data_IF_571005751648
#
_entry.id   IF_571005751648
#
_cell.length_a   1.000
_cell.length_b   1.000
_cell.length_c   1.000
_cell.angle_alpha   90.00
_cell.angle_beta   90.00
_cell.angle_gamma   90.00
#
_symmetry.space_group_name_H-M   'P 1'
#
loop_
_entity.id
_entity.type
_entity.pdbx_description
1 polymer ?
#
# COMPACT_ATOMS: atom_id res chain seq x y z
N UNK A 1 -7.68 8.59 -20.28
CA UNK A 1 -6.42 8.37 -19.43
C UNK A 1 -5.46 8.75 -20.31
N UNK A 2 -5.46 9.75 -21.78
CA UNK A 2 -4.61 9.97 -22.66
C UNK A 2 -4.04 11.31 -22.79
N UNK A 3 -4.26 12.49 -22.34
CA UNK A 3 -3.63 13.79 -22.21
C UNK A 3 -3.74 14.10 -20.78
N UNK A 4 -2.47 13.92 -20.52
CA UNK A 4 -1.85 14.97 -19.27
C UNK A 4 -1.22 15.98 -18.65
N UNK A 5 -1.95 16.52 -17.59
CA UNK A 5 -1.29 17.95 -17.53
C UNK A 5 -0.35 17.74 -16.39
N UNK A 6 1.09 18.34 -16.27
CA UNK A 6 1.64 18.18 -15.11
C UNK A 6 1.25 19.16 -14.10
N UNK A 7 1.33 18.86 -13.09
CA UNK A 7 0.85 19.56 -11.57
C UNK A 7 2.55 19.68 -11.34
N UNK A 8 2.43 20.33 -9.69
CA UNK A 8 3.39 20.34 -9.08
C UNK A 8 3.31 19.10 -8.20
N UNK A 9 4.14 18.65 -7.41
CA UNK A 9 3.99 17.69 -6.49
C UNK A 9 3.49 17.81 -5.36
N UNK A 10 2.42 16.65 -5.26
CA UNK A 10 1.02 16.27 -3.98
C UNK A 10 1.51 16.88 -2.68
N UNK A 11 2.44 15.95 -2.70
CA UNK A 11 3.44 15.41 -1.54
C UNK A 11 4.80 15.55 -1.40
N UNK A 12 5.35 15.64 -0.62
CA UNK A 12 6.83 16.03 -0.27
C UNK A 12 7.57 16.07 1.13
N UNK A 13 8.78 15.51 1.45
CA UNK A 13 9.15 15.89 2.54
C UNK A 13 8.89 17.22 3.56
N UNK A 14 8.48 17.48 4.13
CA UNK A 14 8.03 18.70 4.96
C UNK A 14 7.33 18.64 6.66
N UNK A 15 7.47 17.40 7.13
CA UNK A 15 7.17 17.46 8.53
C UNK A 15 8.48 16.20 8.87
N UNK A 16 8.50 16.16 10.24
CA UNK A 16 9.41 15.31 11.38
C UNK A 16 8.97 14.14 10.77
N UNK A 17 8.11 13.26 10.55
CA UNK A 17 7.49 12.19 10.36
C UNK A 17 7.81 11.70 9.17
N UNK A 18 8.23 12.69 8.33
CA UNK A 18 8.56 12.30 6.55
C UNK A 18 9.86 12.95 6.30
N UNK A 19 10.70 13.51 6.86
CA UNK A 19 11.59 14.71 6.30
C UNK A 19 12.50 13.72 5.59
N UNK A 20 13.29 12.96 6.02
CA UNK A 20 13.94 12.07 5.19
C UNK A 20 13.65 11.38 3.67
N UNK A 21 12.02 11.42 3.70
CA UNK A 21 12.08 10.95 2.34
C UNK A 21 10.07 10.71 2.77
N UNK A 22 9.47 10.94 1.27
CA UNK A 22 7.75 10.85 1.57
C UNK A 22 7.54 9.61 0.46
N UNK A 23 7.87 7.98 0.76
CA UNK A 23 7.45 7.24 -0.50
C UNK A 23 5.93 7.23 -0.51
N UNK A 24 6.49 5.72 -0.63
CA UNK A 24 5.08 4.74 -1.72
C UNK A 24 3.74 4.98 -1.24
N UNK A 25 2.52 4.77 -1.27
CA UNK A 25 1.50 5.05 -0.44
C UNK A 25 0.20 4.61 -1.75
N UNK A 26 -1.25 4.73 -1.10
CA UNK A 26 -2.15 4.52 -2.31
C UNK A 26 -2.79 5.96 -1.57
N UNK A 27 -4.26 5.42 -2.12
CA UNK A 27 -5.55 6.40 -1.69
C UNK A 27 -6.57 6.05 -1.61
N UNK A 28 -7.46 6.67 -0.62
CA UNK A 28 -8.78 5.61 -0.29
C UNK A 28 -9.93 7.45 -0.63
N UNK A 29 -10.85 6.67 -1.06
CA UNK A 29 -11.91 7.86 -1.45
C UNK A 29 -13.02 7.67 -0.29
N UNK A 30 -13.55 7.92 0.43
CA UNK A 30 -14.28 7.54 1.23
C UNK A 30 -15.81 8.23 1.38
N UNK A 31 -16.72 7.47 1.47
CA UNK A 31 -18.23 8.08 1.36
C UNK A 31 -18.48 9.14 1.09
N UNK A 32 -18.04 9.74 2.00
CA UNK A 32 -17.82 11.26 2.08
C UNK A 32 -17.22 11.93 0.97
N UNK A 33 -16.71 11.58 0.01
CA UNK A 33 -16.60 12.17 -1.09
C UNK A 33 -15.30 12.73 -0.51
N UNK A 34 -14.35 12.14 0.71
CA UNK A 34 -13.20 12.64 1.30
C UNK A 34 -11.83 11.47 0.78
N UNK A 35 -11.34 12.04 -0.20
CA UNK A 35 -9.97 11.60 -0.73
C UNK A 35 -8.91 11.97 0.43
N UNK A 36 -7.81 10.71 1.06
CA UNK A 36 -7.26 10.29 1.71
C UNK A 36 -6.26 9.37 1.20
N UNK A 37 -4.75 10.33 1.42
CA UNK A 37 -3.51 9.44 0.77
C UNK A 37 -3.01 9.21 2.26
N UNK A 38 -2.83 7.90 2.38
CA UNK A 38 -2.28 6.91 3.02
C UNK A 38 -0.50 6.94 2.30
N UNK A 39 0.44 7.26 3.26
CA UNK A 39 1.66 6.94 2.83
C UNK A 39 2.84 6.72 3.83
N UNK A 40 3.98 6.04 3.06
CA UNK A 40 4.99 5.91 4.05
C UNK A 40 6.05 7.05 4.01
N UNK A 41 6.25 8.04 4.82
CA UNK A 41 7.53 8.71 5.68
C UNK A 41 8.51 7.78 5.90
N UNK A 42 9.68 8.72 5.14
CA UNK A 42 11.16 8.12 6.68
C UNK A 42 11.21 9.66 7.24
N UNK A 43 11.02 9.16 8.63
CA UNK A 43 11.32 9.91 9.77
C UNK A 43 12.84 10.54 10.15
N UNK A 44 12.69 11.61 10.98
CA UNK A 44 14.41 12.13 11.27
C UNK A 44 15.61 10.40 11.56
N UNK A 45 14.86 9.81 11.90
CA UNK A 45 15.95 8.75 12.96
C UNK A 45 15.78 7.62 11.57
N UNK A 46 15.54 7.76 10.26
CA UNK A 46 15.70 6.90 9.26
C UNK A 46 14.44 5.81 9.27
N UNK A 47 13.23 5.79 10.10
CA UNK A 47 12.58 4.58 10.38
C UNK A 47 10.94 5.20 9.61
N UNK A 48 10.94 4.21 8.49
CA UNK A 48 9.98 4.06 7.73
C UNK A 48 8.31 4.18 9.06
N UNK A 49 7.42 4.64 8.91
CA UNK A 49 6.29 5.38 9.53
C UNK A 49 4.87 5.76 8.39
N UNK A 50 4.17 5.26 8.84
CA UNK A 50 2.50 5.44 7.63
C UNK A 50 2.16 6.60 8.77
N UNK A 51 1.55 7.40 7.29
CA UNK A 51 1.38 8.33 7.67
C UNK A 51 0.24 9.34 6.43
N UNK A 52 -0.68 9.81 6.84
CA UNK A 52 -1.91 10.35 5.75
C UNK A 52 -2.05 12.19 5.78
N UNK A 53 -2.55 12.44 4.68
CA UNK A 53 -2.36 13.12 3.90
C UNK A 53 -3.58 13.57 3.58
N UNK A 54 -4.88 15.22 3.62
CA UNK A 54 -5.82 15.41 3.06
C UNK A 54 -6.26 16.39 2.09
N UNK A 55 -7.23 16.43 1.17
CA UNK A 55 -6.86 18.05 0.66
C UNK A 55 -6.91 18.70 0.99
N UNK A 56 -5.90 20.25 1.11
CA UNK A 56 -6.44 21.46 1.77
C UNK A 56 -7.88 22.54 1.19
N UNK A 57 -8.07 22.08 -0.07
CA UNK A 57 -9.43 22.43 -0.73
C UNK A 57 -9.33 21.11 -1.37
N UNK A 58 -11.23 20.80 -1.20
CA UNK A 58 -11.71 19.86 -1.99
C UNK A 58 -12.72 20.38 -3.39
N UNK A 59 -13.06 21.24 -3.14
CA UNK A 59 -13.41 22.42 -4.30
C UNK A 59 -12.56 22.24 -5.87
N UNK A 60 -11.47 22.33 -4.99
CA UNK A 60 -10.28 22.22 -6.41
C UNK A 60 -10.34 20.89 -6.90
N UNK A 61 -11.36 20.74 -8.16
CA UNK A 61 -11.06 19.55 -9.11
C UNK A 61 -9.70 19.04 -9.33
N UNK A 62 -8.46 19.45 -9.49
CA UNK A 62 -6.97 18.96 -9.49
C UNK A 62 -6.31 18.78 -7.91
N UNK A 63 -7.26 18.55 -7.24
CA UNK A 63 -6.95 18.32 -5.61
C UNK A 63 -5.01 18.93 -5.17
N UNK A 64 -4.73 20.12 -5.84
CA UNK A 64 -3.55 20.67 -5.88
C UNK A 64 -2.56 20.76 -4.46
N UNK A 65 -3.31 20.77 -3.44
CA UNK A 65 -2.70 21.34 -2.23
C UNK A 65 -3.06 20.19 -1.19
N UNK A 66 -2.50 19.48 -0.32
CA UNK A 66 -2.21 18.75 0.21
C UNK A 66 -1.98 18.84 1.95
N UNK A 67 -2.43 18.38 2.87
CA UNK A 67 -2.49 19.29 4.57
C UNK A 67 -1.74 17.76 4.55
N UNK A 68 -0.75 17.47 5.82
CA UNK A 68 -0.44 16.83 6.54
C UNK A 68 -0.97 16.60 8.21
N UNK A 69 -1.70 16.26 8.40
CA UNK A 69 -2.21 16.49 9.95
C UNK A 69 -0.83 15.99 11.00
N UNK A 70 -0.90 17.22 11.77
CA UNK A 70 0.46 16.89 13.31
C UNK A 70 -0.70 16.34 13.50
N UNK A 71 -1.53 16.35 14.17
CA UNK A 71 -2.42 15.84 14.84
C UNK A 71 -2.71 14.33 14.48
N UNK A 72 -2.17 13.10 14.90
CA UNK A 72 -2.51 12.21 14.34
C UNK A 72 -0.97 11.04 13.41
N UNK A 73 -0.16 11.98 13.02
CA UNK A 73 0.77 11.62 11.55
C UNK A 73 1.84 11.23 13.31
N UNK A 74 3.28 10.21 13.08
CA UNK A 74 2.50 9.40 12.19
C UNK A 74 1.26 8.47 12.80
N UNK A 75 0.53 7.71 11.86
CA UNK A 75 -0.55 7.00 12.39
C UNK A 75 -0.41 6.07 12.89
N UNK A 76 0.35 5.19 12.26
CA UNK A 76 1.25 3.84 12.51
C UNK A 76 2.61 3.78 12.75
N UNK A 77 3.50 3.31 13.47
CA UNK A 77 4.58 3.38 13.71
C UNK A 77 4.95 1.94 14.00
N UNK A 78 6.39 1.41 13.45
CA UNK A 78 6.88 0.32 14.11
C UNK A 78 6.59 -0.38 15.32
N UNK A 79 6.16 -1.23 15.87
CA UNK A 79 6.22 -1.52 17.56
C UNK A 79 7.60 -2.27 17.35
N UNK A 80 7.85 -3.39 18.21
CA UNK A 80 8.79 -4.35 18.99
C UNK A 80 8.96 -5.18 18.07
N UNK A 81 7.98 -6.03 17.23
CA UNK A 81 7.78 -6.72 16.54
C UNK A 81 7.88 -6.53 15.14
N UNK A 82 8.11 -4.84 14.66
CA UNK A 82 8.11 -4.51 13.25
C UNK A 82 9.43 -4.07 13.12
N UNK A 83 10.22 -4.71 12.22
CA UNK A 83 11.38 -3.92 11.59
C UNK A 83 11.24 -2.21 11.22
N UNK A 84 11.33 -1.46 11.68
CA UNK A 84 11.13 0.09 11.09
C UNK A 84 12.01 0.14 10.16
N UNK A 85 12.84 -0.35 9.61
CA UNK A 85 13.52 0.18 8.77
C UNK A 85 13.00 -1.35 7.07
N UNK A 86 11.83 -1.65 7.21
CA UNK A 86 11.18 -2.65 6.51
C UNK A 86 10.07 -2.68 6.80
N UNK A 87 9.01 -1.73 6.82
CA UNK A 87 7.46 -1.48 6.87
C UNK A 87 6.85 0.06 6.26
N UNK A 88 6.45 -0.41 4.97
CA UNK A 88 6.03 0.71 4.15
C UNK A 88 4.97 0.01 3.27
N UNK A 89 4.48 1.36 2.11
CA UNK A 89 3.40 0.96 1.36
C UNK A 89 2.05 0.43 1.73
N UNK A 90 1.67 1.61 2.79
CA UNK A 90 0.25 1.35 2.97
C UNK A 90 -0.97 1.37 1.47
N UNK A 91 -1.87 0.50 1.65
CA UNK A 91 -2.66 0.03 0.23
C UNK A 91 -4.15 1.21 0.80
N UNK A 92 -4.93 1.04 0.13
CA UNK A 92 -6.03 1.46 -0.53
C UNK A 92 -6.67 0.60 0.87
N UNK A 93 -7.63 1.08 1.05
CA UNK A 93 -8.42 1.44 2.34
C UNK A 93 -9.35 0.09 1.78
N UNK A 94 -9.93 -0.50 3.06
CA UNK A 94 -11.66 -1.53 2.09
C UNK A 94 -12.05 -1.77 3.36
N UNK A 95 -13.75 -1.97 3.74
CA UNK A 95 -14.59 -2.19 4.40
C UNK A 95 -14.94 -3.50 4.81
N UNK A 96 -14.63 -3.71 6.08
CA UNK A 96 -14.98 -5.32 6.07
C UNK A 96 -15.31 -5.19 8.12
N UNK A 97 -16.54 -5.97 8.38
CA UNK A 97 -17.01 -6.52 9.93
C UNK A 97 -17.13 -4.74 10.60
N UNK A 98 -17.59 -3.67 9.73
CA UNK A 98 -17.56 -2.76 10.71
C UNK A 98 -16.06 -1.66 10.54
N UNK A 99 -14.85 -2.22 10.07
CA UNK A 99 -13.93 -1.22 10.14
C UNK A 99 -13.68 -1.00 8.84
N UNK A 100 -12.81 0.01 9.07
CA UNK A 100 -11.99 0.34 7.79
C UNK A 100 -10.63 -0.92 7.81
N UNK A 101 -9.82 -1.35 7.00
CA UNK A 101 -8.54 -2.26 6.99
C UNK A 101 -7.87 -1.47 6.17
N UNK A 102 -6.46 -1.53 6.08
CA UNK A 102 -5.20 -1.55 5.39
C UNK A 102 -4.34 -2.48 5.64
N UNK A 103 -3.23 -2.75 4.70
CA UNK A 103 -2.16 -3.74 4.72
C UNK A 103 -0.92 -2.44 4.57
N UNK A 104 -0.08 -2.94 5.40
CA UNK A 104 1.70 -2.33 4.89
C UNK A 104 2.45 -3.63 4.95
N UNK A 105 3.13 -3.59 3.83
CA UNK A 105 4.07 -4.47 3.36
C UNK A 105 5.45 -4.37 4.49
N UNK A 106 6.12 -5.56 4.74
CA UNK A 106 7.24 -6.12 5.77
C UNK A 106 7.72 -6.82 5.72
N UNK A 107 8.83 -7.42 6.33
CA UNK A 107 9.60 -8.40 6.95
C UNK A 107 9.66 -9.12 8.20
N UNK A 108 9.51 -10.38 8.63
CA UNK A 108 10.10 -11.00 9.43
C UNK A 108 11.36 -11.94 9.28
N UNK A 109 12.60 -11.71 9.93
CA UNK A 109 13.59 -12.45 8.81
C UNK A 109 13.63 -12.34 7.68
N UNK A 110 13.68 -13.44 7.07
CA UNK A 110 13.53 -13.50 5.84
C UNK A 110 12.14 -14.19 5.30
N UNK A 111 10.77 -13.97 6.05
CA UNK A 111 9.82 -14.25 6.02
C UNK A 111 9.00 -12.96 5.49
N UNK A 112 8.47 -12.30 4.44
CA UNK A 112 7.65 -11.29 3.75
C UNK A 112 6.20 -11.75 4.60
N UNK A 113 5.52 -10.15 4.67
CA UNK A 113 4.57 -10.08 5.45
C UNK A 113 3.90 -8.63 5.22
N UNK A 114 2.36 -8.96 5.17
CA UNK A 114 1.49 -8.32 4.76
C UNK A 114 0.77 -8.03 6.45
N UNK A 115 1.00 -6.81 7.05
CA UNK A 115 0.56 -6.56 8.18
C UNK A 115 -0.55 -6.04 7.88
N UNK A 116 -2.00 -6.49 9.08
CA UNK A 116 -3.19 -5.81 8.73
C UNK A 116 -3.13 -4.92 10.40
N UNK A 117 -4.40 -3.54 8.90
CA UNK A 117 -4.39 -2.65 10.86
C UNK A 117 -5.78 -2.34 10.36
N UNK A 118 -6.94 -2.18 11.48
CA UNK A 118 -7.70 -1.82 11.48
C UNK A 118 -8.13 -0.63 12.13
N UNK A 119 -9.31 0.46 11.47
CA UNK A 119 -9.32 1.65 12.29
C UNK A 119 -11.14 1.50 12.27
N UNK A 120 -11.43 2.45 12.86
CA UNK A 120 -13.14 2.94 12.98
C UNK A 120 -13.18 4.34 12.90
N UNK A 121 -12.41 4.90 13.02
CA UNK A 121 -12.20 6.49 12.58
C UNK A 121 -11.59 6.94 11.38
N UNK A 122 -10.92 6.30 10.83
CA UNK A 122 -10.23 6.47 9.74
C UNK A 122 -8.75 6.73 10.11
N UNK A 123 -8.30 6.96 10.80
CA UNK A 123 -6.86 7.90 11.25
C UNK A 123 -6.38 7.32 12.56
N UNK A 124 -6.85 6.78 13.50
CA UNK A 124 -6.48 5.60 14.76
C UNK A 124 -6.14 3.72 13.96
N UNK A 125 -5.36 3.88 13.86
CA UNK A 125 -4.96 2.24 13.33
C UNK A 125 -4.13 1.20 14.54
N UNK A 126 -5.17 0.26 14.16
CA UNK A 126 -4.56 -0.80 15.36
C UNK A 126 -4.01 -1.74 14.71
N UNK A 127 -2.96 -2.80 14.76
CA UNK A 127 -2.26 -3.79 14.31
C UNK A 127 -2.87 -4.54 15.02
N UNK A 128 -3.79 -6.21 13.84
CA UNK A 128 -4.11 -6.97 14.36
C UNK A 128 -3.66 -7.59 14.57
N UNK A 129 -3.57 -9.18 16.00
CA UNK A 129 -3.24 -9.61 16.48
C UNK A 129 -1.97 -10.94 15.29
N UNK A 130 -2.58 -10.75 13.99
CA UNK A 130 -2.15 -11.77 12.74
C UNK A 130 -1.96 -10.91 11.32
N UNK A 131 -0.65 -10.71 11.13
CA UNK A 131 -0.76 -10.46 9.74
C UNK A 131 -2.14 -10.90 8.66
N UNK A 132 -2.64 -10.12 7.58
CA UNK A 132 -3.90 -10.82 6.89
C UNK A 132 -3.25 -12.08 6.13
N UNK A 133 -1.83 -11.93 5.36
CA UNK A 133 -0.64 -13.10 5.12
C UNK A 133 0.43 -13.07 5.24
N UNK A 134 1.26 -14.11 5.41
CA UNK A 134 3.00 -13.80 5.34
C UNK A 134 3.65 -15.43 4.58
N UNK A 135 4.42 -15.40 4.29
CA UNK A 135 5.25 -16.25 3.45
C UNK A 135 6.85 -16.23 3.47
N UNK A 136 7.18 -17.55 4.08
CA UNK A 136 9.04 -17.74 4.51
C UNK A 136 9.74 -17.68 3.38
N UNK A 137 11.17 -16.95 3.07
CA UNK A 137 12.01 -17.23 2.10
C UNK A 137 11.55 -16.07 1.13
N UNK A 138 10.62 -14.89 1.04
CA UNK A 138 10.19 -14.19 0.53
C UNK A 138 10.91 -12.76 0.51
N UNK A 139 11.22 -12.59 1.55
CA UNK A 139 12.14 -10.95 1.52
C UNK A 139 11.06 -10.09 1.98
N UNK A 140 11.41 -8.89 2.03
CA UNK A 140 10.62 -7.24 2.08
C UNK A 140 9.39 -7.54 0.88
N UNK A 141 7.99 -7.67 1.87
CA UNK A 141 7.22 -7.09 0.62
C UNK A 141 6.77 -5.46 0.54
N UNK A 142 7.03 -5.31 -0.48
CA UNK A 142 6.85 -3.98 -0.83
C UNK A 142 5.04 -3.64 -1.89
N UNK A 143 4.75 -2.36 -2.15
CA UNK A 143 3.71 -2.58 -2.06
C UNK A 143 2.38 -2.97 -2.53
N UNK A 144 1.83 -3.29 -1.16
CA UNK A 144 1.11 -4.79 -1.04
C UNK A 144 -0.16 -4.19 -2.39
N UNK A 145 -1.30 -5.07 -2.79
CA UNK A 145 -2.53 -4.30 -2.81
C UNK A 145 -3.52 -5.61 -2.56
N UNK A 146 -4.85 -5.47 -2.55
CA UNK A 146 -5.85 -5.71 -1.87
C UNK A 146 -7.41 -5.78 -2.05
N UNK A 147 -7.43 -6.49 -3.05
CA UNK A 147 -8.95 -5.99 -3.96
C UNK A 147 -9.90 -6.79 -4.37
N UNK A 148 -11.23 -7.38 -4.41
CA UNK A 148 -11.61 -7.79 -4.85
C UNK A 148 -11.78 -8.16 -6.38
N UNK A 149 -12.29 -9.25 -6.78
CA UNK A 149 -12.85 -9.43 -8.02
C UNK A 149 -13.61 -10.39 -7.87
N UNK A 150 -14.19 -10.41 -9.50
CA UNK A 150 -15.68 -11.05 -9.55
C UNK A 150 -15.25 -12.27 -10.18
N UNK A 151 -16.33 -13.21 -9.96
CA UNK A 151 -16.40 -14.80 -10.74
C UNK A 151 -17.37 -14.87 -11.41
N UNK A 152 -18.12 -14.09 -11.34
CA UNK A 152 -19.23 -13.77 -12.36
C UNK A 152 -19.48 -13.25 -13.78
N UNK A 153 -18.37 -11.95 -13.87
CA UNK A 153 -18.63 -11.15 -14.72
C UNK A 153 -17.41 -10.53 -14.80
N UNK A 154 -16.98 -9.49 -15.89
CA UNK A 154 -15.68 -8.70 -15.92
C UNK A 154 -15.62 -7.43 -15.37
N UNK A 155 -16.84 -6.93 -14.99
CA UNK A 155 -16.76 -5.63 -14.24
C UNK A 155 -15.65 -5.44 -12.99
N UNK A 156 -15.08 -4.70 -12.75
CA UNK A 156 -14.41 -4.42 -11.21
C UNK A 156 -15.58 -4.36 -10.63
N UNK A 157 -15.15 -4.61 -8.87
CA UNK A 157 -16.12 -4.44 -8.26
C UNK A 157 -15.18 -3.22 -7.38
N UNK A 158 -15.83 -2.67 -6.35
CA UNK A 158 -15.74 -1.69 -4.97
C UNK A 158 -14.83 -2.69 -3.92
N UNK A 159 -13.75 -1.78 -3.36
CA UNK A 159 -12.58 -2.44 -2.53
C UNK A 159 -13.45 -3.41 -1.57
N UNK A 160 -14.56 -2.98 -1.12
CA UNK A 160 -15.55 -3.61 0.45
C UNK A 160 -16.05 -4.54 -0.27
N UNK A 161 -15.92 -5.31 -1.18
CA UNK A 161 -17.18 -5.95 -2.00
C UNK A 161 -17.02 -7.33 -1.87
N UNK A 162 -17.86 -7.70 -0.97
CA UNK A 162 -17.61 -9.28 -0.77
C UNK A 162 -18.65 -10.38 -0.65
N UNK A 163 -18.62 -11.13 -1.04
CA UNK A 163 -19.77 -12.39 -1.65
C UNK A 163 -19.56 -13.60 -2.10
N UNK A 164 -20.16 -14.89 -2.17
CA UNK A 164 -20.04 -15.76 -2.89
C UNK A 164 -19.29 -15.71 -4.03
N UNK A 165 -19.83 -15.04 -5.04
CA UNK A 165 -18.82 -14.55 -6.51
C UNK A 165 -17.79 -13.60 -6.19
N UNK A 166 -17.01 -13.95 -5.15
CA UNK A 166 -16.05 -12.50 -4.97
C UNK A 166 -15.06 -13.23 -4.58
N UNK A 167 -14.10 -13.03 -5.11
CA UNK A 167 -12.27 -13.95 -4.67
C UNK A 167 -11.77 -12.22 -4.34
N UNK A 168 -10.65 -12.54 -3.94
CA UNK A 168 -9.90 -11.52 -3.62
C UNK A 168 -8.33 -11.47 -4.00
N UNK A 169 -7.52 -10.55 -4.89
CA UNK A 169 -6.19 -10.56 -5.35
C UNK A 169 -5.96 -10.25 -4.07
N UNK A 170 -4.10 -10.79 -3.69
CA UNK A 170 -3.27 -10.31 -3.08
C UNK A 170 -2.28 -10.21 -4.01
N UNK A 171 -1.51 -8.94 -4.03
CA UNK A 171 -0.58 -8.48 -5.00
C UNK A 171 0.72 -7.73 -4.28
N UNK A 172 2.13 -8.02 -4.25
CA UNK A 172 3.01 -8.03 -3.44
C UNK A 172 4.38 -7.82 -4.30
N UNK A 173 5.49 -6.89 -4.31
CA UNK A 173 6.29 -6.55 -5.21
C UNK A 173 7.53 -7.26 -3.89
N UNK A 174 8.20 -8.28 -4.61
CA UNK A 174 9.58 -8.86 -3.77
C UNK A 174 10.77 -7.85 -3.99
N UNK A 175 11.05 -7.09 -3.07
CA UNK A 175 12.80 -6.70 -2.81
C UNK A 175 13.63 -7.82 -3.44
N UNK A 176 13.39 -9.07 -3.21
CA UNK A 176 15.21 -9.90 -3.47
C UNK A 176 15.15 -10.12 -4.75
N UNK A 177 13.96 -10.49 -5.63
CA UNK A 177 13.64 -11.28 -6.78
C UNK A 177 12.80 -10.02 -7.77
N UNK A 178 12.90 -8.60 -7.21
CA UNK A 178 12.20 -7.64 -8.17
C UNK A 178 10.79 -7.88 -9.28
N UNK A 179 10.30 -9.12 -8.44
CA UNK A 179 9.20 -9.94 -9.36
C UNK A 179 7.89 -9.11 -8.62
N UNK A 180 6.55 -9.05 -8.93
CA UNK A 180 5.15 -8.91 -9.08
C UNK A 180 5.07 -10.24 -8.63
N UNK A 181 4.11 -10.43 -7.49
CA UNK A 181 3.41 -11.60 -7.79
C UNK A 181 2.14 -11.22 -7.13
N UNK A 182 1.28 -12.00 -7.64
CA UNK A 182 -0.45 -12.11 -7.84
C UNK A 182 -0.95 -13.22 -6.95
N UNK A 183 -1.58 -13.82 -6.01
CA UNK A 183 -2.50 -14.71 -5.82
C UNK A 183 -4.15 -14.09 -5.58
N UNK A 184 -4.58 -15.38 -6.50
CA UNK A 184 -5.86 -15.40 -6.09
C UNK A 184 -6.47 -16.05 -4.76
N UNK A 185 -7.32 -15.65 -4.03
CA UNK A 185 -7.99 -16.49 -2.84
C UNK A 185 -9.00 -15.79 -2.15
N UNK A 186 -10.04 -16.62 -1.47
CA UNK A 186 -10.61 -16.15 -0.45
C UNK A 186 -10.20 -15.34 0.90
N UNK A 187 -11.40 -14.06 1.06
CA UNK A 187 -10.90 -13.60 2.16
C UNK A 187 -11.84 -13.68 3.07
N UNK A 188 -11.11 -13.81 4.63
CA UNK A 188 -12.45 -14.35 6.00
C UNK A 188 -12.25 -13.12 6.48
N UNK A 189 -13.12 -12.25 6.72
CA UNK A 189 -12.91 -11.09 7.42
C UNK A 189 -12.92 -11.18 8.81
N UNK A 190 -14.10 -12.31 9.28
CA UNK A 190 -14.46 -12.98 10.56
C UNK A 190 -13.12 -13.10 11.39
N UNK A 191 -12.29 -13.47 10.31
CA UNK A 191 -11.10 -14.40 11.05
C UNK A 191 -9.44 -13.46 10.69
N UNK A 192 -9.41 -12.05 9.87
CA UNK A 192 -8.29 -11.42 9.48
C UNK A 192 -7.86 -12.52 8.91
N UNK A 193 -7.96 -13.38 7.88
CA UNK A 193 -7.13 -14.15 6.72
C UNK A 193 -7.82 -14.23 5.38
N UNK A 194 -6.37 -13.92 4.62
CA UNK A 194 -6.69 -14.39 3.35
C UNK A 194 -5.86 -16.03 3.28
N UNK A 195 -6.59 -16.48 2.48
CA UNK A 195 -6.03 -17.37 1.87
C UNK A 195 -6.35 -18.02 0.42
N UNK A 196 -4.65 -18.09 -0.77
CA UNK A 196 -4.76 -18.32 -1.58
C UNK A 196 -5.85 -19.76 -2.12
N UNK A 197 -6.15 -19.43 -3.25
CA UNK A 197 -6.22 -20.72 -3.68
C UNK A 197 -5.61 -22.07 -4.36
N UNK A 198 -5.97 -23.30 -4.01
CA UNK A 198 -4.97 -24.55 -4.57
C UNK A 198 -4.13 -24.16 -6.20
N UNK A 199 -3.28 -23.92 -5.82
CA UNK A 199 -1.73 -23.96 -6.85
C UNK A 199 -1.50 -22.46 -7.08
N UNK A 200 -1.73 -21.44 -6.46
CA UNK A 200 -1.65 -20.05 -5.97
C UNK A 200 -0.40 -19.96 -5.35
N UNK A 201 0.68 -19.52 -5.32
CA UNK A 201 1.82 -19.78 -4.61
C UNK A 201 2.64 -18.05 -4.91
N UNK A 202 2.52 -17.87 -3.75
CA UNK A 202 3.13 -16.20 -2.89
C UNK A 202 4.71 -17.00 -3.64
N UNK A 203 5.59 -16.28 -4.26
CA UNK A 203 6.64 -16.13 -5.10
C UNK A 203 7.85 -17.36 -5.89
N UNK A 204 5.80 -17.49 -6.85
CA UNK A 204 6.55 -18.05 -8.23
C UNK A 204 5.98 -17.07 -9.13
N UNK A 205 6.75 -16.64 -10.34
CA UNK A 205 6.62 -15.61 -10.92
C UNK A 205 5.28 -15.55 -11.97
N UNK A 206 4.60 -14.52 -11.82
CA UNK A 206 3.41 -13.64 -12.96
C UNK A 206 3.65 -12.42 -12.98
N UNK A 207 4.41 -12.31 -14.17
CA UNK A 207 4.79 -10.80 -14.47
C UNK A 207 5.33 -9.61 -13.41
N UNK A 208 6.34 -8.78 -14.37
CA UNK A 208 6.72 -7.57 -13.31
C UNK A 208 7.10 -6.18 -13.72
N UNK A 209 7.91 -5.41 -12.86
CA UNK A 209 7.80 -3.98 -13.22
C UNK A 209 9.24 -4.10 -14.00
N UNK A 210 9.25 -3.40 -15.36
CA UNK A 210 10.73 -3.07 -15.88
C UNK A 210 11.53 -2.57 -15.25
N UNK A 211 12.60 -2.17 -14.81
CA UNK A 211 13.55 -1.12 -14.47
C UNK A 211 13.74 -1.10 -15.78
N UNK A 212 14.35 0.11 -16.39
CA UNK A 212 15.55 0.21 -16.96
C UNK A 212 16.56 -0.73 -16.81
N UNK A 213 16.77 -0.46 -18.46
CA UNK A 213 17.97 -2.05 -18.73
C UNK A 213 19.31 -1.02 -19.01
N UNK A 214 19.34 -0.36 -18.34
CA UNK A 214 20.55 0.85 -18.91
C UNK A 214 21.09 0.86 -17.39
N UNK A 215 22.24 1.53 -17.53
CA UNK A 215 23.09 1.80 -16.31
C UNK A 215 23.01 3.61 -16.05
N UNK A 216 22.43 3.37 -14.54
CA UNK A 216 22.59 4.40 -13.33
C UNK A 216 23.20 5.65 -14.34
N UNK A 217 24.72 6.17 -14.42
CA UNK A 217 25.37 6.74 -15.07
C UNK A 217 24.71 6.96 -16.92
N UNK A 218 24.07 6.09 -17.43
CA UNK A 218 23.15 6.74 -18.39
C UNK A 218 22.11 7.36 -17.64
N UNK A 219 21.49 7.02 -17.42
CA UNK A 219 20.15 7.81 -16.56
C UNK A 219 20.61 8.97 -16.22
N UNK A 220 21.64 9.45 -15.42
CA UNK A 220 22.18 10.41 -15.21
C UNK A 220 22.63 11.57 -16.55
N UNK A 221 23.14 10.89 -17.63
CA UNK A 221 23.59 11.33 -18.90
C UNK A 221 22.61 11.42 -19.62
N UNK A 222 21.09 11.28 -19.37
CA UNK A 222 20.11 11.70 -20.47
C UNK A 222 18.97 12.38 -19.48
N UNK A 223 19.01 12.01 -17.94
CA UNK A 223 18.29 13.72 -17.75
C UNK A 223 17.16 12.91 -17.17
N UNK A 224 16.50 11.41 -17.32
CA UNK A 224 15.11 11.48 -16.60
C UNK A 224 15.75 9.40 -16.54
N UNK A 225 14.60 8.92 -15.93
CA UNK A 225 14.63 7.68 -15.85
C UNK A 225 13.26 7.15 -15.24
N UNK A 226 12.79 6.08 -15.81
CA UNK A 226 11.72 5.24 -15.75
C UNK A 226 10.91 5.41 -16.39
N UNK A 227 9.95 5.18 -16.74
CA UNK A 227 8.15 5.31 -17.74
C UNK A 227 7.10 4.79 -16.76
N UNK A 228 5.87 4.78 -16.84
CA UNK A 228 5.08 4.34 -16.56
C UNK A 228 4.24 3.50 -18.03
#
# INVERSE_FOLDING_TARGET
MLNWEALEPAIFPSEPFDIKGTWSGSATVFPDDNPVIYYTGVDAKGQQVQNYAIPADRTDKNLRKWVKPKEGNPMVVADKEINGSAFRDPTTAWQANGYWNILVGSRKGSTGVAYLFKSKDKKTWTKTARPLHEVPNTGMWECPDFFPVSTSHEKGLDFSELGKDVKHVLKVSLDVTRFEYYTIGTYFPDQDKYVPDKGQVDGRVVWGWANESDSKEEDVKKGWAGIM
#
